data_IF_952915127115
#
_entry.id   IF_952915127115
#
_cell.length_a   1.000
_cell.length_b   1.000
_cell.length_c   1.000
_cell.angle_alpha   90.00
_cell.angle_beta   90.00
_cell.angle_gamma   90.00
#
_symmetry.space_group_name_H-M   'P 1'
#
loop_
_entity.id
_entity.type
_entity.pdbx_description
1 polymer ?
#
# COMPACT_ATOMS: atom_id res chain seq x y z
N UNK A 1 21.79 -25.26 -3.73
CA UNK A 1 21.91 -25.05 -2.40
C UNK A 1 21.60 -23.53 -2.18
N UNK A 2 21.23 -23.30 -3.02
CA UNK A 2 20.51 -21.90 -3.12
C UNK A 2 19.01 -21.20 -2.69
N UNK A 3 18.07 -22.30 -2.78
CA UNK A 3 16.67 -22.43 -2.38
C UNK A 3 16.35 -22.31 -0.86
N UNK A 4 17.52 -23.06 -0.04
CA UNK A 4 17.59 -22.99 2.03
C UNK A 4 17.53 -21.19 1.85
N UNK A 5 18.51 -20.91 1.44
CA UNK A 5 19.10 -19.47 1.48
C UNK A 5 18.05 -18.25 1.37
N UNK A 6 17.65 -18.77 -0.17
CA UNK A 6 16.42 -17.43 -0.81
C UNK A 6 14.93 -17.64 -0.04
N UNK A 7 14.76 -18.60 0.43
CA UNK A 7 13.89 -18.57 1.68
C UNK A 7 13.76 -18.00 2.89
N UNK A 8 14.62 -18.51 3.95
CA UNK A 8 15.03 -18.22 4.94
C UNK A 8 15.35 -16.46 4.82
N UNK A 9 15.98 -16.10 3.81
CA UNK A 9 16.04 -14.57 3.66
C UNK A 9 14.41 -13.77 3.64
N UNK A 10 13.39 -14.94 3.04
CA UNK A 10 12.17 -14.41 2.85
C UNK A 10 11.38 -14.33 3.86
N UNK A 11 11.52 -15.56 5.05
CA UNK A 11 10.85 -15.36 5.89
C UNK A 11 11.23 -14.21 7.15
N UNK A 12 12.43 -14.14 7.12
CA UNK A 12 12.98 -12.97 7.78
C UNK A 12 12.50 -11.79 6.96
N UNK A 13 12.43 -11.48 6.03
CA UNK A 13 11.90 -10.38 5.45
C UNK A 13 10.22 -10.15 6.33
N UNK A 14 9.63 -11.04 5.55
CA UNK A 14 8.00 -11.46 5.99
C UNK A 14 8.47 -11.24 7.56
N UNK A 15 8.96 -11.50 8.56
CA UNK A 15 9.22 -11.13 10.02
C UNK A 15 9.37 -9.49 10.43
N UNK A 16 10.49 -9.11 9.45
CA UNK A 16 10.54 -7.73 9.40
C UNK A 16 9.20 -6.86 8.79
N UNK A 17 8.46 -7.29 7.94
CA UNK A 17 7.33 -6.72 7.74
C UNK A 17 6.13 -6.64 8.77
N UNK A 18 6.14 -7.98 9.35
CA UNK A 18 4.79 -8.42 10.16
C UNK A 18 5.19 -7.00 11.58
N UNK A 19 6.42 -6.21 11.57
CA UNK A 19 6.82 -5.22 12.48
C UNK A 19 5.51 -4.09 12.13
N UNK A 20 5.90 -4.20 10.84
CA UNK A 20 4.78 -2.75 10.11
C UNK A 20 4.15 -3.12 9.79
N UNK A 21 3.40 -4.02 9.52
CA UNK A 21 1.72 -4.60 8.73
C UNK A 21 1.55 -6.30 8.53
N UNK A 22 0.54 -6.49 9.46
CA UNK A 22 0.66 -8.37 9.07
C UNK A 22 0.19 -8.59 7.46
N UNK A 23 -1.22 -7.63 6.96
CA UNK A 23 -0.87 -7.45 5.57
C UNK A 23 -0.01 -7.62 4.86
N UNK A 24 1.27 -6.78 4.53
CA UNK A 24 1.88 -6.22 3.93
C UNK A 24 3.24 -8.07 3.84
N UNK A 25 3.14 -8.34 5.30
CA UNK A 25 4.01 -9.12 5.56
C UNK A 25 3.33 -10.78 4.87
N UNK A 26 1.75 -11.00 5.16
CA UNK A 26 1.25 -11.91 4.65
C UNK A 26 0.90 -11.95 2.96
N UNK A 27 0.84 -10.67 2.55
CA UNK A 27 1.41 -11.03 0.71
C UNK A 27 2.37 -11.18 0.46
N UNK A 28 3.61 -10.56 1.12
CA UNK A 28 5.17 -10.90 0.55
C UNK A 28 4.86 -13.02 0.97
N UNK A 29 4.27 -13.41 2.11
CA UNK A 29 4.51 -14.67 1.84
C UNK A 29 3.92 -15.58 1.03
N UNK A 30 2.63 -14.85 0.38
CA UNK A 30 1.98 -15.47 -0.92
C UNK A 30 2.38 -15.05 -2.26
N UNK A 31 3.19 -14.13 -2.05
CA UNK A 31 3.46 -13.93 -3.69
C UNK A 31 4.79 -14.22 -3.86
N UNK A 32 6.01 -14.74 -2.59
CA UNK A 32 7.28 -14.78 -2.70
C UNK A 32 7.78 -16.11 -2.41
N UNK A 33 6.73 -16.77 -1.68
CA UNK A 33 6.74 -17.95 -0.65
C UNK A 33 6.52 -19.24 -1.65
N UNK A 34 7.42 -20.20 -1.14
CA UNK A 34 7.44 -21.67 -1.99
C UNK A 34 5.81 -22.46 -1.84
N UNK A 35 4.86 -22.30 -1.27
CA UNK A 35 4.01 -22.91 -1.04
C UNK A 35 3.01 -22.71 -1.69
N UNK A 36 2.41 -22.36 -3.00
CA UNK A 36 0.98 -22.37 -3.81
C UNK A 36 1.10 -23.34 -5.00
N UNK A 37 1.37 -24.34 -5.06
CA UNK A 37 1.63 -24.95 -6.29
C UNK A 37 0.30 -25.03 -7.56
N UNK A 38 -0.64 -24.26 -6.93
CA UNK A 38 -1.66 -24.07 -7.53
C UNK A 38 -2.14 -22.84 -8.30
N UNK A 39 -1.11 -21.83 -8.28
CA UNK A 39 -1.22 -20.21 -8.16
C UNK A 39 0.00 -19.46 -8.97
N UNK A 40 1.19 -20.33 -8.83
CA UNK A 40 2.20 -19.74 -9.40
C UNK A 40 2.56 -19.52 -10.76
N UNK A 41 1.75 -19.56 -11.16
CA UNK A 41 2.22 -18.97 -12.77
C UNK A 41 0.99 -17.85 -12.94
N UNK A 42 0.06 -17.51 -12.26
CA UNK A 42 -0.27 -16.49 -12.68
C UNK A 42 0.34 -15.33 -11.61
N UNK A 43 0.51 -15.50 -10.51
CA UNK A 43 1.45 -14.90 -9.60
C UNK A 43 2.55 -14.59 -9.73
N UNK A 44 3.36 -15.36 -10.81
CA UNK A 44 4.81 -14.92 -11.29
C UNK A 44 4.58 -13.93 -11.82
N UNK A 45 3.33 -13.75 -12.81
CA UNK A 45 3.32 -12.29 -13.80
C UNK A 45 2.69 -11.22 -13.37
N UNK A 46 2.39 -11.47 -12.03
CA UNK A 46 2.02 -10.27 -11.01
C UNK A 46 3.17 -9.79 -9.89
N UNK A 47 4.63 -10.66 -9.67
CA UNK A 47 5.43 -10.56 -9.11
C UNK A 47 6.30 -9.31 -9.73
N UNK A 48 6.42 -8.66 -10.28
CA UNK A 48 7.15 -7.80 -10.68
C UNK A 48 6.03 -6.57 -9.97
N UNK A 49 4.83 -6.45 -10.68
CA UNK A 49 3.84 -5.38 -9.98
C UNK A 49 4.00 -4.89 -8.18
N UNK A 50 4.01 -6.34 -7.78
CA UNK A 50 4.08 -6.58 -6.33
C UNK A 50 5.45 -5.96 -5.99
N UNK A 51 6.40 -6.45 -6.22
CA UNK A 51 8.01 -5.81 -5.96
C UNK A 51 7.75 -4.40 -6.32
N UNK A 52 7.57 -3.44 -7.21
CA UNK A 52 6.79 -2.44 -7.33
C UNK A 52 6.07 -1.35 -6.71
N UNK A 53 5.44 -2.14 -5.95
CA UNK A 53 4.98 -1.63 -5.08
C UNK A 53 5.53 -1.74 -3.96
N UNK A 54 5.84 -2.58 -2.99
CA UNK A 54 6.63 -2.75 -2.37
C UNK A 54 8.05 -1.65 -2.36
N UNK A 55 8.37 -1.70 -3.45
CA UNK A 55 9.33 -0.95 -3.52
C UNK A 55 8.99 0.73 -2.76
N UNK A 56 7.75 0.91 -3.95
CA UNK A 56 7.51 2.45 -3.53
C UNK A 56 6.57 2.17 -2.49
N UNK A 57 6.34 1.41 -1.66
CA UNK A 57 5.96 1.69 0.08
C UNK A 57 7.21 1.73 1.10
N UNK A 58 8.30 1.40 0.41
CA UNK A 58 9.41 1.55 0.86
C UNK A 58 10.36 2.29 0.66
N UNK A 59 10.30 3.15 -0.16
CA UNK A 59 10.86 4.10 -0.85
C UNK A 59 10.28 5.16 0.06
N UNK A 60 9.29 5.75 0.01
CA UNK A 60 8.36 6.33 0.83
C UNK A 60 8.19 6.00 1.67
N UNK A 61 8.97 6.26 2.28
CA UNK A 61 9.33 6.45 4.06
C UNK A 61 8.77 7.37 4.57
N UNK A 62 8.14 8.61 3.52
CA UNK A 62 7.47 9.53 4.00
C UNK A 62 5.68 9.15 2.73
N UNK A 63 5.30 8.45 3.75
CA UNK A 63 3.43 8.18 3.15
C UNK A 63 3.18 9.71 3.46
N UNK A 64 3.79 10.40 3.67
CA UNK A 64 3.83 12.02 3.72
C UNK A 64 3.00 12.90 2.80
N UNK A 65 3.27 12.54 1.12
CA UNK A 65 3.45 12.79 0.22
C UNK A 65 2.68 12.11 -1.34
N UNK A 66 2.35 10.77 -1.07
CA UNK A 66 1.78 10.21 -1.86
C UNK A 66 0.26 10.08 -1.54
N UNK A 67 -0.71 10.66 -0.51
CA UNK A 67 -2.01 10.28 -0.50
C UNK A 67 -2.39 11.92 -0.16
N UNK A 68 -2.57 12.89 -0.95
CA UNK A 68 -3.71 13.85 -0.71
C UNK A 68 -4.63 13.28 -0.04
N UNK A 69 -5.70 14.25 0.70
CA UNK A 69 -7.02 13.64 1.15
C UNK A 69 -8.02 13.41 0.04
N UNK A 70 -7.90 13.92 -1.59
CA UNK A 70 -8.81 13.09 -2.58
C UNK A 70 -8.06 11.69 -2.74
N UNK A 71 -6.80 11.38 -2.76
CA UNK A 71 -6.42 9.96 -3.06
C UNK A 71 -6.89 9.44 -1.64
N UNK A 72 -6.87 9.41 -0.53
CA UNK A 72 -7.45 8.39 0.77
C UNK A 72 -9.20 8.14 0.37
N UNK A 73 -9.65 9.30 0.06
CA UNK A 73 -11.03 9.53 -0.07
C UNK A 73 -11.45 8.33 -0.71
N UNK A 74 -10.79 8.58 -2.40
CA UNK A 74 -10.88 7.58 -3.30
C UNK A 74 -10.41 6.60 -2.94
N UNK A 75 -9.09 5.59 -2.25
CA UNK A 75 -8.64 4.46 -2.01
C UNK A 75 -9.78 4.12 -0.92
N UNK A 76 -10.34 5.04 -0.06
CA UNK A 76 -11.53 4.30 0.89
C UNK A 76 -12.50 4.00 0.04
N UNK A 77 -13.16 5.03 -1.15
CA UNK A 77 -14.54 4.36 -1.95
C UNK A 77 -14.28 3.10 -2.87
N UNK A 78 -12.92 2.84 -2.98
CA UNK A 78 -12.29 1.72 -3.73
C UNK A 78 -12.67 0.28 -2.51
N UNK A 79 -11.69 0.62 -1.63
CA UNK A 79 -11.98 -0.45 -0.51
C UNK A 79 -13.19 -0.57 0.02
N UNK A 80 -14.23 0.20 0.43
CA UNK A 80 -15.75 -0.34 0.09
C UNK A 80 -16.76 -0.87 -1.04
N UNK A 81 -16.26 -0.26 -2.08
CA UNK A 81 -16.89 -1.00 -3.26
C UNK A 81 -16.02 -1.68 -4.76
N UNK A 82 -15.04 -2.60 -4.29
CA UNK A 82 -13.86 -3.17 -5.41
C UNK A 82 -14.35 -3.03 -6.51
N UNK A 83 -14.42 -2.27 -7.32
CA UNK A 83 -14.76 -2.27 -8.62
C UNK A 83 -13.95 -1.75 -9.47
N UNK A 84 -14.17 -2.42 -11.02
CA UNK A 84 -13.08 -2.00 -12.13
C UNK A 84 -13.11 -0.16 -12.34
N UNK A 85 -14.57 0.07 -11.95
CA UNK A 85 -14.69 1.41 -12.14
C UNK A 85 -13.94 2.04 -10.66
N UNK A 86 -14.09 1.73 -9.58
CA UNK A 86 -13.81 2.46 -9.12
C UNK A 86 -12.30 2.32 -8.35
N UNK A 87 -11.72 1.29 -8.97
CA UNK A 87 -10.26 1.09 -9.22
C UNK A 87 -9.72 2.33 -9.99
N UNK A 88 -10.25 2.19 -11.41
CA UNK A 88 -10.09 3.36 -12.37
C UNK A 88 -9.22 4.29 -11.46
N UNK A 89 -10.18 5.07 -10.51
CA UNK A 89 -9.92 6.50 -9.99
C UNK A 89 -8.66 6.98 -9.07
N UNK A 90 -8.04 6.03 -8.86
CA UNK A 90 -6.84 5.83 -8.28
C UNK A 90 -5.65 6.14 -9.30
N UNK A 91 -5.45 7.03 -10.30
CA UNK A 91 -4.54 7.79 -10.52
C UNK A 91 -3.58 8.13 -9.68
N UNK A 92 -3.49 8.44 -8.86
CA UNK A 92 -2.85 9.34 -7.75
C UNK A 92 -1.57 8.37 -7.16
N UNK A 93 -2.41 7.30 -7.57
CA UNK A 93 -1.26 6.07 -6.58
C UNK A 93 -1.11 4.99 -8.47
N UNK A 94 0.07 5.38 -8.88
CA UNK A 94 0.18 4.79 -9.55
C UNK A 94 0.43 3.58 -10.01
N UNK A 95 1.51 3.01 -8.52
CA UNK A 95 2.13 1.76 -8.29
C UNK A 95 0.71 0.87 -8.02
N UNK A 96 -0.62 1.27 -7.49
CA UNK A 96 -1.88 0.42 -7.03
C UNK A 96 -2.77 0.54 -7.86
N UNK A 97 -3.11 1.41 -8.81
CA UNK A 97 -3.46 1.53 -10.32
C UNK A 97 -2.96 0.44 -11.05
N UNK A 98 -1.72 0.56 -11.48
CA UNK A 98 -1.40 -0.67 -12.61
C UNK A 98 -1.04 -1.93 -11.97
N UNK A 99 -1.23 -2.40 -10.74
CA UNK A 99 -1.60 -3.84 -9.94
C UNK A 99 -2.76 -4.00 -9.90
N UNK A 100 -3.91 -2.98 -9.85
CA UNK A 100 -5.00 -3.39 -9.93
C UNK A 100 -5.70 -3.66 -11.06
N UNK A 101 -5.11 -2.59 -12.43
CA UNK A 101 -5.66 -3.10 -13.87
C UNK A 101 -5.21 -4.39 -14.03
N UNK A 102 -4.15 -5.25 -13.57
CA UNK A 102 -3.11 -6.33 -14.09
C UNK A 102 -3.95 -7.12 -12.99
N UNK A 103 -4.32 -7.16 -11.75
CA UNK A 103 -5.04 -8.06 -11.31
C UNK A 103 -6.39 -8.94 -12.14
N UNK A 104 -7.08 -7.11 -12.55
CA UNK A 104 -8.43 -7.46 -12.86
C UNK A 104 -8.23 -8.00 -14.48
N UNK A 105 -7.18 -7.76 -14.87
CA UNK A 105 -7.01 -8.25 -16.43
C UNK A 105 -6.91 -9.90 -16.54
N UNK A 106 -5.39 -10.28 -15.21
CA UNK A 106 -5.55 -11.68 -14.76
C UNK A 106 -6.06 -12.57 -14.50
N UNK A 107 -6.80 -12.46 -13.50
CA UNK A 107 -7.52 -12.82 -12.62
C UNK A 107 -9.08 -12.61 -12.77
N UNK A 108 -9.36 -11.44 -13.18
CA UNK A 108 -10.96 -11.61 -13.15
C UNK A 108 -11.76 -10.86 -11.77
N UNK A 109 -10.76 -10.47 -11.00
CA UNK A 109 -11.02 -9.82 -9.69
C UNK A 109 -9.73 -9.69 -8.72
N UNK A 110 -10.38 -8.61 -7.73
CA UNK A 110 -8.79 -8.24 -6.95
C UNK A 110 -9.10 -9.56 -5.95
N UNK A 111 -7.82 -9.78 -5.16
CA UNK A 111 -7.31 -10.66 -4.21
C UNK A 111 -7.94 -10.35 -3.21
N UNK A 112 -8.06 -11.10 -1.96
CA UNK A 112 -8.18 -10.69 -0.87
C UNK A 112 -7.36 -10.06 0.06
N UNK A 113 -5.38 -10.40 -0.31
CA UNK A 113 -4.43 -9.77 -0.08
C UNK A 113 -4.54 -8.80 -0.53
N UNK A 114 -4.58 -8.25 -1.46
CA UNK A 114 -4.42 -6.80 -2.57
C UNK A 114 -5.23 -6.05 -1.85
N UNK A 115 -6.89 -6.27 -1.11
CA UNK A 115 -7.65 -5.44 -0.52
C UNK A 115 -7.25 -5.24 0.80
N UNK A 116 -6.57 -6.04 1.59
CA UNK A 116 -5.64 -5.84 2.63
C UNK A 116 -4.77 -5.00 2.60
N UNK A 117 -3.84 -5.04 1.75
CA UNK A 117 -2.91 -3.78 1.73
C UNK A 117 -3.57 -2.65 1.39
N UNK A 118 -4.72 -2.47 0.35
CA UNK A 118 -5.37 -1.19 0.57
C UNK A 118 -5.73 -0.61 1.70
N UNK A 119 -6.29 -1.36 2.92
CA UNK A 119 -6.97 -1.75 3.95
C UNK A 119 -6.12 -0.82 5.17
N UNK A 120 -5.06 -1.18 4.99
CA UNK A 120 -3.33 -0.94 5.74
C UNK A 120 -3.40 0.33 5.10
N UNK A 121 -2.56 0.94 3.47
CA UNK A 121 -2.96 2.03 3.39
C UNK A 121 -3.70 3.09 3.82
N UNK A 122 -4.75 2.89 3.70
CA UNK A 122 -5.71 3.72 4.37
C UNK A 122 -5.35 4.45 6.42
N UNK A 123 -5.32 3.17 6.57
CA UNK A 123 -4.64 3.02 8.27
C UNK A 123 -3.41 3.96 8.42
N UNK A 124 -2.73 3.87 7.34
CA UNK A 124 -1.33 4.32 7.70
C UNK A 124 -1.46 5.63 7.11
N UNK A 125 -1.65 6.17 6.04
CA UNK A 125 -1.80 7.12 5.41
C UNK A 125 -2.80 8.13 6.44
N UNK A 126 -3.60 7.57 6.93
CA UNK A 126 -4.61 8.49 7.95
C UNK A 126 -4.04 9.17 9.11
N UNK A 127 -2.93 7.83 9.74
CA UNK A 127 -2.17 7.93 11.31
C UNK A 127 -1.36 9.23 10.71
N UNK A 128 -0.79 8.78 9.25
CA UNK A 128 0.45 9.85 8.91
C UNK A 128 0.17 11.74 8.91
N UNK A 129 -1.41 11.66 7.92
CA UNK A 129 -1.85 12.94 8.01
C UNK A 129 -2.64 13.45 9.00
N UNK A 130 -2.89 12.79 9.84
CA UNK A 130 -3.23 13.46 11.77
C UNK A 130 -2.26 13.89 11.99
N UNK A 131 -1.37 13.05 12.25
CA UNK A 131 -0.03 13.55 12.36
C UNK A 131 0.87 14.85 11.88
N UNK A 132 0.48 14.98 10.77
CA UNK A 132 0.82 15.92 9.98
C UNK A 132 0.28 17.18 10.23
N UNK A 133 -1.26 17.35 10.53
CA UNK A 133 -2.45 18.42 10.87
C UNK A 133 -1.55 18.55 12.33
N UNK A 134 -1.73 18.20 13.29
CA UNK A 134 -1.39 18.02 14.47
C UNK A 134 0.00 18.61 14.89
N UNK A 135 1.23 18.87 13.39
CA UNK A 135 2.38 19.24 14.05
C UNK A 135 2.50 20.79 13.19
N UNK A 136 1.04 20.87 11.62
CA UNK A 136 1.42 22.16 12.00
C UNK A 136 1.72 22.99 12.75
N UNK A 137 2.48 24.39 12.60
CA UNK A 137 2.47 25.37 13.57
C UNK A 137 1.52 26.26 13.16
N UNK A 138 1.24 27.26 14.46
CA UNK A 138 -0.41 27.87 14.43
C UNK A 138 0.18 28.85 12.80
N UNK A 139 -0.82 29.11 11.97
CA UNK A 139 -0.74 29.97 11.00
C UNK A 139 -0.27 31.27 11.00
N UNK A 140 0.34 31.93 10.14
CA UNK A 140 0.52 33.36 10.66
C UNK A 140 -0.23 34.19 11.11
N UNK A 141 -1.74 34.05 10.74
CA UNK A 141 -3.11 34.47 11.12
C UNK A 141 -3.29 34.01 12.42
N UNK A 142 -2.87 33.25 13.03
CA UNK A 142 -3.37 33.09 14.28
C UNK A 142 -2.38 33.98 15.21
N UNK A 143 -1.05 34.45 14.52
CA UNK A 143 -0.33 35.40 15.27
C UNK A 143 -0.66 36.74 15.38
N UNK A 144 -1.45 37.01 14.07
CA UNK A 144 -1.87 38.08 14.09
C UNK A 144 -2.98 38.79 14.72
N UNK A 145 -3.26 38.18 16.01
CA UNK A 145 -4.64 38.41 16.96
C UNK A 145 -3.94 38.71 18.10
N UNK A 146 -2.75 39.10 18.52
CA UNK A 146 -1.94 38.83 19.63
C UNK A 146 -1.20 40.33 19.54
N UNK A 147 -0.99 41.16 18.46
CA UNK A 147 -0.18 42.24 17.97
C UNK A 147 -0.69 43.37 17.66
N UNK A 148 -1.76 43.98 18.75
CA UNK A 148 -2.22 45.47 18.66
C UNK A 148 -1.70 46.09 19.79
N UNK A 149 -1.10 46.85 19.26
CA UNK A 149 -0.48 48.33 19.73
C UNK A 149 -0.97 48.64 21.42
#
# INVERSE_FOLDING_TARGET
MDHVETQESLEELATELDKVSQAVAGLTRKVFGSGSVGGQGVLRGLRRRYITLLEQLAAEESAMQMVNESALEKLKGFVASPTEVSGSTLVDIPALLMLLEEEMRIMGSYTPELLEVCRWMIEESGRVLSALKGKQPATVADLAVHGGW
#
